data_IF_944666240827
#
_entry.id   IF_944666240827
#
_cell.length_a   1.000
_cell.length_b   1.000
_cell.length_c   1.000
_cell.angle_alpha   90.00
_cell.angle_beta   90.00
_cell.angle_gamma   90.00
#
_symmetry.space_group_name_H-M   'P 1'
#
loop_
_entity.id
_entity.type
_entity.pdbx_description
1 polymer ?
#
# COMPACT_ATOMS: atom_id res chain seq x y z
N UNK A 1 7.02 11.03 -1.41
CA UNK A 1 5.92 10.61 -0.91
C UNK A 1 5.27 9.78 -0.15
N UNK A 2 4.23 10.39 0.08
CA UNK A 2 3.47 10.12 1.23
C UNK A 2 2.67 9.01 1.28
N UNK A 3 2.73 8.08 2.91
CA UNK A 3 2.06 7.02 2.72
C UNK A 3 0.81 7.47 3.85
N UNK A 4 -0.05 7.43 3.79
CA UNK A 4 -1.03 7.12 5.24
C UNK A 4 -2.34 5.83 5.21
N UNK A 5 -2.73 5.34 6.47
CA UNK A 5 -3.84 4.35 6.27
C UNK A 5 -4.51 4.72 7.49
N UNK A 6 -5.64 4.69 6.86
CA UNK A 6 -6.76 4.64 7.83
C UNK A 6 -8.03 3.38 7.18
N UNK A 7 -7.84 2.94 8.21
CA UNK A 7 -8.62 1.36 8.59
C UNK A 7 -7.55 0.67 7.44
N UNK A 8 -8.64 0.55 6.72
CA UNK A 8 -8.57 -0.41 5.52
C UNK A 8 -8.15 0.02 4.36
N UNK A 9 -8.05 1.04 4.70
CA UNK A 9 -7.67 1.90 3.45
C UNK A 9 -6.34 2.82 3.23
N UNK A 10 -5.70 2.65 2.22
CA UNK A 10 -4.24 3.34 2.25
C UNK A 10 -4.33 4.72 0.98
N UNK A 11 -3.90 5.67 1.89
CA UNK A 11 -3.46 6.93 0.55
C UNK A 11 -2.01 6.68 0.28
N UNK A 12 -1.80 6.93 -0.95
CA UNK A 12 -0.31 7.23 -1.93
C UNK A 12 -0.17 8.79 -2.53
N UNK A 13 0.02 9.44 -1.70
CA UNK A 13 0.76 10.75 -2.80
C UNK A 13 2.27 10.79 -3.60
N UNK A 14 2.62 11.59 -4.21
CA UNK A 14 3.78 11.77 -4.64
C UNK A 14 4.52 10.15 -5.56
N UNK A 15 3.87 9.24 -6.17
CA UNK A 15 4.11 8.14 -6.52
C UNK A 15 3.32 7.88 -8.10
N UNK A 16 3.31 9.11 -8.98
CA UNK A 16 2.68 8.82 -9.91
C UNK A 16 3.12 7.69 -10.78
N UNK A 17 3.07 6.62 -11.53
CA UNK A 17 3.83 6.12 -12.25
C UNK A 17 4.24 5.00 -12.01
N UNK A 18 4.11 4.71 -10.37
CA UNK A 18 4.65 3.68 -9.76
C UNK A 18 3.83 2.72 -9.37
N UNK A 19 4.25 1.38 -8.88
CA UNK A 19 3.11 0.18 -8.66
C UNK A 19 3.32 0.20 -7.37
N UNK A 20 2.41 0.22 -6.39
CA UNK A 20 2.32 -0.43 -4.94
C UNK A 20 1.88 -1.74 -5.10
N UNK A 21 2.64 -2.39 -4.22
CA UNK A 21 2.76 -4.00 -3.55
C UNK A 21 2.51 -3.88 -2.35
N UNK A 22 1.13 -4.68 -2.06
CA UNK A 22 1.01 -5.07 -1.03
C UNK A 22 1.36 -6.85 -0.62
N UNK A 23 2.24 -6.83 0.93
CA UNK A 23 2.83 -8.20 0.62
C UNK A 23 2.51 -8.55 2.07
N UNK A 24 2.04 -9.54 2.95
CA UNK A 24 1.77 -10.23 4.27
C UNK A 24 2.80 -9.95 4.56
N UNK A 25 2.82 -10.85 6.14
CA UNK A 25 3.99 -11.35 7.01
C UNK A 25 4.96 -12.34 6.37
N UNK A 26 4.01 -13.05 5.98
CA UNK A 26 5.09 -14.48 5.41
C UNK A 26 5.97 -14.18 3.67
N UNK A 27 5.29 -12.69 3.77
CA UNK A 27 6.40 -12.27 2.00
C UNK A 27 5.53 -12.66 0.62
N UNK A 28 4.65 -12.94 1.03
CA UNK A 28 3.62 -13.58 -0.35
C UNK A 28 2.85 -11.94 -0.75
N UNK A 29 2.89 -11.97 -2.02
CA UNK A 29 2.50 -10.65 -2.51
C UNK A 29 0.82 -10.85 -2.67
N UNK A 30 -0.15 -10.42 -1.72
CA UNK A 30 -1.19 -10.17 -1.62
C UNK A 30 -2.15 -9.40 -2.62
N UNK A 31 -1.71 -8.36 -2.94
CA UNK A 31 -2.53 -7.23 -4.05
C UNK A 31 -0.95 -6.34 -4.30
N UNK A 32 -1.68 -5.63 -5.71
CA UNK A 32 -0.91 -4.98 -6.68
C UNK A 32 -1.77 -3.59 -6.90
N UNK A 33 -1.39 -2.55 -7.54
CA UNK A 33 -2.08 -1.32 -8.05
C UNK A 33 -1.51 -0.31 -8.35
N UNK A 34 -1.85 -0.54 -9.95
CA UNK A 34 -0.74 1.26 -10.07
C UNK A 34 -1.21 2.18 -9.62
N UNK A 35 -0.29 2.92 -9.20
CA UNK A 35 -0.67 4.33 -8.77
C UNK A 35 -0.29 5.20 -10.11
N UNK A 36 -1.43 5.83 -10.62
CA UNK A 36 -1.54 6.45 -11.99
C UNK A 36 -2.07 7.83 -11.86
N UNK A 37 -1.83 8.41 -10.49
CA UNK A 37 -2.01 10.10 -10.10
C UNK A 37 -1.07 10.39 -9.10
N UNK A 38 -1.24 12.05 -8.93
CA UNK A 38 -0.25 12.26 -7.91
C UNK A 38 -0.71 12.06 -6.53
N UNK A 39 -2.28 11.93 -6.42
CA UNK A 39 -2.70 11.28 -5.09
C UNK A 39 -3.82 10.16 -5.96
N UNK A 40 -3.60 9.22 -4.99
CA UNK A 40 -4.43 8.02 -4.92
C UNK A 40 -5.02 6.96 -3.67
N UNK A 41 -6.24 7.01 -3.68
CA UNK A 41 -6.48 6.27 -2.11
C UNK A 41 -7.41 4.85 -2.68
N UNK A 42 -6.66 3.59 -2.22
CA UNK A 42 -7.53 2.79 -2.49
C UNK A 42 -8.12 1.94 -1.17
N UNK A 43 -9.01 0.97 -1.38
CA UNK A 43 -9.35 0.26 0.23
C UNK A 43 -8.87 -1.23 0.04
N UNK A 44 -8.01 -1.69 0.45
CA UNK A 44 -7.23 -2.98 1.00
C UNK A 44 -8.41 -3.77 1.07
N UNK A 45 -9.03 -4.19 1.45
CA UNK A 45 -10.09 -4.99 1.72
C UNK A 45 -9.64 -6.26 2.12
N UNK A 46 -8.52 -5.88 2.52
CA UNK A 46 -7.48 -6.79 3.58
C UNK A 46 -8.19 -7.51 5.01
N UNK A 47 -7.77 -8.69 5.01
CA UNK A 47 -8.14 -8.99 7.20
C UNK A 47 -7.06 -8.22 8.12
N UNK A 48 -7.45 -8.10 8.90
CA UNK A 48 -6.79 -7.24 9.92
C UNK A 48 -5.41 -7.95 9.89
N UNK A 49 -4.01 -7.39 10.20
CA UNK A 49 -2.97 -7.83 10.29
C UNK A 49 -2.07 -6.70 10.09
N UNK A 50 -0.13 -7.89 9.93
CA UNK A 50 0.71 -6.53 9.54
C UNK A 50 0.86 -7.21 8.20
N UNK A 51 1.14 -5.75 7.25
CA UNK A 51 1.08 -5.76 6.10
C UNK A 51 2.87 -5.14 5.44
N UNK A 52 3.47 -5.19 4.44
CA UNK A 52 4.55 -4.19 3.87
C UNK A 52 3.87 -4.35 2.76
N UNK A 53 4.36 -2.33 2.14
CA UNK A 53 3.68 -1.99 0.97
C UNK A 53 5.30 -1.56 0.62
N UNK A 54 4.88 -1.93 -0.52
CA UNK A 54 6.38 -1.66 -1.57
C UNK A 54 5.88 -0.56 -3.03
N UNK A 55 6.64 0.46 -2.86
CA UNK A 55 5.92 1.27 -3.95
C UNK A 55 7.68 2.30 -4.15
N UNK A 56 7.96 1.45 -5.63
CA UNK A 56 9.44 1.67 -5.91
C UNK A 56 10.31 1.57 -5.15
N UNK A 57 11.13 1.73 -4.55
CA UNK A 57 12.32 1.99 -3.23
C UNK A 57 11.83 1.83 -1.89
N UNK A 58 10.60 2.65 -2.01
CA UNK A 58 10.09 2.98 -0.25
C UNK A 58 9.62 1.21 -0.23
N UNK A 59 9.51 0.96 1.16
CA UNK A 59 9.12 0.15 1.91
C UNK A 59 8.31 0.60 3.22
N UNK A 60 7.04 0.34 3.07
CA UNK A 60 7.06 0.80 4.46
C UNK A 60 5.80 -0.30 5.14
N UNK A 61 6.37 -0.51 6.51
CA UNK A 61 5.38 -1.49 7.35
C UNK A 61 4.12 -1.43 7.73
N UNK A 62 2.78 -1.83 7.58
CA UNK A 62 1.49 -1.02 8.59
C UNK A 62 0.87 -2.14 9.08
N UNK A 63 -0.01 -1.35 9.69
CA UNK A 63 -0.69 -2.78 10.07
C UNK A 63 -2.09 -2.28 10.13
N UNK A 64 -3.14 -2.82 9.22
CA UNK A 64 -4.52 -3.06 9.23
C UNK A 64 -5.34 -3.46 10.37
N UNK A 65 -6.71 -2.64 10.80
CA UNK A 65 -6.98 -2.79 11.72
C UNK A 65 -8.34 -2.93 11.40
#
# INVERSE_FOLDING_TARGET
MAINIEGTSVRVSGAAGQTLYVYNVAGVRVHSVKVDGADKRFDLNLQKGCYILKVGKTVRKISLK
#
